data_IF_950235286925
#
_entry.id   IF_950235286925
#
_cell.length_a   1.000
_cell.length_b   1.000
_cell.length_c   1.000
_cell.angle_alpha   90.00
_cell.angle_beta   90.00
_cell.angle_gamma   90.00
#
_symmetry.space_group_name_H-M   'P 1'
#
loop_
_entity.id
_entity.type
_entity.pdbx_description
1 polymer ?
#
# COMPACT_ATOMS: atom_id res chain seq x y z
N UNK A 1 -75.50 6.37 64.65
CA UNK A 1 -75.66 6.48 63.83
C UNK A 1 -75.43 7.38 62.56
N UNK A 2 -74.52 7.35 61.56
CA UNK A 2 -73.94 6.05 61.00
C UNK A 2 -72.70 6.72 60.24
N UNK A 3 -71.45 5.09 60.49
CA UNK A 3 -70.00 5.39 60.21
C UNK A 3 -70.27 5.21 58.29
N UNK A 4 -69.27 5.85 57.60
CA UNK A 4 -68.50 5.49 56.37
C UNK A 4 -67.27 6.47 56.73
N UNK A 5 -66.10 5.12 56.64
CA UNK A 5 -64.84 5.07 56.43
C UNK A 5 -64.63 5.26 54.84
N UNK A 6 -63.66 5.62 54.49
CA UNK A 6 -62.83 6.08 53.23
C UNK A 6 -61.57 5.38 53.72
N UNK A 7 -61.28 4.69 53.14
CA UNK A 7 -59.76 4.17 53.36
C UNK A 7 -58.75 4.91 52.73
N UNK A 8 -57.72 5.10 53.61
CA UNK A 8 -56.49 5.51 53.06
C UNK A 8 -55.57 4.57 52.06
N UNK A 9 -55.54 5.08 50.94
CA UNK A 9 -54.68 3.96 50.37
C UNK A 9 -53.17 4.12 49.97
N UNK A 10 -52.46 3.24 51.02
CA UNK A 10 -50.96 3.57 51.74
C UNK A 10 -50.40 2.71 50.16
N UNK A 11 -49.76 3.87 49.45
CA UNK A 11 -48.82 3.62 48.58
C UNK A 11 -47.32 3.31 48.81
N UNK A 12 -47.41 1.98 49.55
CA UNK A 12 -45.98 1.63 50.10
C UNK A 12 -45.12 1.65 49.37
N UNK A 13 -44.41 3.18 49.04
CA UNK A 13 -43.27 3.24 48.74
C UNK A 13 -42.02 2.26 48.73
N UNK A 14 -42.04 1.10 48.20
CA UNK A 14 -41.49 0.20 47.40
C UNK A 14 -39.97 0.61 47.05
N UNK A 15 -39.11 0.78 48.01
CA UNK A 15 -37.52 1.48 47.70
C UNK A 15 -36.78 1.52 46.75
N UNK A 16 -35.97 2.92 47.10
CA UNK A 16 -35.89 3.66 45.75
C UNK A 16 -34.48 3.13 45.24
N UNK A 17 -33.75 2.05 45.89
CA UNK A 17 -32.94 1.13 45.36
C UNK A 17 -32.71 0.13 44.68
N UNK A 18 -34.34 -0.42 43.96
CA UNK A 18 -34.46 -1.14 43.02
C UNK A 18 -34.29 -0.48 41.93
N UNK A 19 -34.97 0.37 41.83
CA UNK A 19 -35.10 1.58 40.78
C UNK A 19 -33.66 2.36 39.86
N UNK A 20 -32.58 2.44 41.27
CA UNK A 20 -31.56 2.99 41.10
C UNK A 20 -30.59 1.85 40.29
N UNK A 21 -31.06 0.39 40.56
CA UNK A 21 -30.14 -0.70 40.33
C UNK A 21 -30.44 -1.01 39.24
N UNK A 22 -31.84 -0.79 38.47
CA UNK A 22 -32.16 -0.61 37.15
C UNK A 22 -32.22 0.07 36.14
N UNK A 23 -31.81 1.35 36.80
CA UNK A 23 -31.24 2.72 35.41
C UNK A 23 -29.14 2.11 35.89
N UNK A 24 -29.21 1.76 36.94
CA UNK A 24 -27.30 1.38 36.21
C UNK A 24 -27.16 0.24 35.36
N UNK A 25 -27.92 -0.59 35.51
CA UNK A 25 -27.96 -2.23 34.63
C UNK A 25 -28.38 -1.51 32.79
N UNK A 26 -29.06 -0.39 32.93
CA UNK A 26 -29.80 -0.19 31.99
C UNK A 26 -28.15 0.73 30.99
N UNK A 27 -27.79 1.17 31.87
CA UNK A 27 -26.51 1.97 31.03
C UNK A 27 -25.42 1.41 30.85
N UNK A 28 -25.09 0.25 31.68
CA UNK A 28 -24.65 -0.82 31.44
C UNK A 28 -24.55 -1.74 29.96
N UNK A 29 -26.14 -1.84 30.02
CA UNK A 29 -26.41 -2.62 28.85
C UNK A 29 -26.48 -1.79 27.47
N UNK A 30 -26.94 -0.46 27.56
CA UNK A 30 -26.25 0.16 26.70
C UNK A 30 -25.04 0.65 26.32
N UNK A 31 -23.99 0.32 27.08
CA UNK A 31 -22.69 0.36 26.79
C UNK A 31 -22.29 -0.72 25.89
N UNK A 32 -22.92 -1.60 26.40
CA UNK A 32 -22.45 -3.11 25.65
C UNK A 32 -23.23 -3.24 24.43
N UNK A 33 -24.15 -2.43 23.96
CA UNK A 33 -24.85 -1.86 22.95
C UNK A 33 -24.10 -1.32 21.95
N UNK A 34 -22.91 -0.55 22.13
CA UNK A 34 -22.37 0.08 21.82
C UNK A 34 -21.12 -0.49 21.45
N UNK A 35 -20.27 -1.31 22.55
CA UNK A 35 -19.61 -2.33 22.35
C UNK A 35 -19.32 -3.73 21.42
N UNK A 36 -20.62 -3.98 21.52
CA UNK A 36 -20.62 -5.60 20.85
C UNK A 36 -21.66 -5.19 19.37
N UNK A 37 -22.44 -3.69 19.75
CA UNK A 37 -22.87 -3.59 18.24
C UNK A 37 -21.64 -2.79 17.28
N UNK A 38 -20.96 -2.39 17.47
CA UNK A 38 -20.29 -2.37 16.81
C UNK A 38 -18.95 -3.81 16.79
N UNK A 39 -19.43 -4.82 17.07
CA UNK A 39 -19.00 -6.40 17.07
C UNK A 39 -19.75 -7.27 15.91
N UNK A 40 -21.05 -6.96 15.77
CA UNK A 40 -21.97 -7.74 15.28
C UNK A 40 -22.71 -6.61 13.91
N UNK A 41 -22.61 -5.12 13.86
CA UNK A 41 -23.31 -4.20 13.31
C UNK A 41 -22.73 -3.45 12.14
N UNK A 42 -21.68 -3.42 11.84
CA UNK A 42 -20.43 -3.05 10.35
C UNK A 42 -19.70 -4.46 10.27
N UNK A 43 -19.79 -4.88 9.28
CA UNK A 43 -18.69 -5.66 8.35
C UNK A 43 -18.41 -4.39 7.85
N UNK A 44 -16.82 -4.26 7.66
CA UNK A 44 -16.28 -3.06 7.28
C UNK A 44 -16.61 -3.26 5.81
N UNK A 45 -17.27 -2.06 5.31
CA UNK A 45 -17.08 -2.17 3.59
C UNK A 45 -15.84 -1.69 3.34
N UNK A 46 -14.77 -2.48 3.39
CA UNK A 46 -13.65 -2.65 3.19
C UNK A 46 -14.08 -2.86 1.44
N UNK A 47 -13.91 -1.41 0.72
CA UNK A 47 -14.45 -1.28 -0.47
C UNK A 47 -14.46 -2.41 -1.27
N UNK A 48 -14.64 -3.48 -1.77
CA UNK A 48 -14.16 -4.58 -2.98
C UNK A 48 -14.21 -3.41 -4.78
N UNK A 49 -13.67 -2.21 -4.42
CA UNK A 49 -13.15 -1.72 -5.24
C UNK A 49 -11.40 -1.13 -5.51
N UNK A 50 -10.84 -1.95 -4.37
CA UNK A 50 -9.32 -2.05 -4.55
C UNK A 50 -8.83 -3.09 -4.99
N UNK A 51 -9.80 -4.58 -5.62
CA UNK A 51 -9.42 -5.73 -5.94
C UNK A 51 -9.53 -5.05 -7.51
N UNK A 52 -8.15 -5.71 -8.10
CA UNK A 52 -7.49 -5.51 -9.70
C UNK A 52 -9.24 -6.25 -10.10
N UNK A 53 -9.37 -5.83 -11.63
CA UNK A 53 -9.85 -6.32 -11.99
C UNK A 53 -9.67 -8.32 -12.30
N UNK A 54 -11.22 -9.04 -12.16
CA UNK A 54 -11.52 -10.68 -11.78
C UNK A 54 -10.51 -11.10 -12.09
N UNK A 55 -10.02 -10.64 -13.47
CA UNK A 55 -9.17 -11.44 -14.50
C UNK A 55 -7.58 -11.75 -13.89
N UNK A 56 -7.15 -10.69 -12.93
CA UNK A 56 -5.76 -11.11 -11.81
C UNK A 56 -6.03 -12.24 -10.83
N UNK A 57 -7.29 -12.49 -10.38
CA UNK A 57 -7.40 -13.35 -9.35
C UNK A 57 -7.54 -14.58 -9.74
N UNK A 58 -8.18 -15.00 -10.83
CA UNK A 58 -8.68 -15.98 -11.42
C UNK A 58 -7.54 -16.69 -12.04
N UNK A 59 -5.97 -16.14 -12.40
CA UNK A 59 -4.81 -16.64 -12.80
C UNK A 59 -4.04 -17.08 -11.64
N UNK A 60 -3.62 -16.65 -10.10
CA UNK A 60 -3.26 -17.12 -8.86
C UNK A 60 -3.77 -18.17 -8.79
N UNK A 61 -5.27 -18.62 -8.60
CA UNK A 61 -6.04 -19.42 -8.38
C UNK A 61 -5.59 -20.93 -9.58
N UNK A 62 -5.59 -21.03 -10.34
CA UNK A 62 -5.19 -21.59 -11.70
C UNK A 62 -3.85 -22.05 -11.75
N UNK A 63 -2.89 -21.14 -10.89
CA UNK A 63 -1.81 -21.97 -11.03
C UNK A 63 -1.26 -22.91 -9.65
N UNK A 64 -2.59 -22.99 -8.64
CA UNK A 64 -2.31 -23.92 -7.82
C UNK A 64 -2.28 -25.54 -7.91
N UNK A 65 -2.60 -25.76 -8.97
CA UNK A 65 -3.36 -27.58 -9.12
C UNK A 65 -3.78 -27.51 -10.94
N UNK A 66 -2.20 -27.34 -11.73
CA UNK A 66 -2.60 -27.68 -13.21
C UNK A 66 -1.36 -29.29 -13.84
N UNK A 67 -1.44 -29.94 -13.62
CA UNK A 67 -0.17 -30.84 -14.42
C UNK A 67 0.15 -29.40 -15.64
N UNK A 68 1.46 -29.40 -16.22
CA UNK A 68 1.71 -29.08 -17.42
C UNK A 68 1.14 -29.81 -18.51
N UNK A 69 0.02 -29.24 -18.89
CA UNK A 69 -0.31 -30.43 -20.16
C UNK A 69 1.02 -29.35 -21.70
N UNK A 70 1.51 -30.53 -22.02
CA UNK A 70 2.37 -29.81 -23.24
C UNK A 70 1.09 -29.19 -24.72
N UNK A 71 0.70 -27.93 -24.48
CA UNK A 71 -0.25 -27.46 -25.51
C UNK A 71 1.26 -26.83 -26.29
N UNK A 72 1.56 -27.41 -27.78
CA UNK A 72 1.80 -26.99 -28.82
C UNK A 72 2.69 -25.90 -28.87
N UNK A 73 3.82 -26.75 -29.25
CA UNK A 73 4.79 -26.09 -30.54
C UNK A 73 4.84 -25.05 -31.27
N UNK A 74 4.12 -23.54 -31.08
CA UNK A 74 4.15 -22.88 -31.93
C UNK A 74 5.44 -22.13 -31.19
N UNK A 75 5.73 -21.29 -31.85
CA UNK A 75 6.55 -20.11 -32.08
C UNK A 75 6.85 -19.33 -31.37
N UNK A 76 6.99 -19.62 -30.52
CA UNK A 76 7.70 -18.71 -29.50
C UNK A 76 8.87 -17.47 -29.93
N UNK A 77 8.47 -16.65 -31.24
CA UNK A 77 9.03 -15.66 -31.50
C UNK A 77 8.83 -14.70 -30.25
N UNK A 78 10.19 -13.68 -29.70
CA UNK A 78 10.69 -12.58 -28.88
C UNK A 78 9.00 -12.03 -28.91
N UNK A 79 8.27 -11.92 -28.21
CA UNK A 79 7.21 -11.22 -28.09
C UNK A 79 7.77 -10.09 -27.55
N UNK A 80 7.85 -8.98 -28.34
CA UNK A 80 7.86 -7.63 -27.94
C UNK A 80 6.79 -6.64 -27.07
N UNK A 81 6.89 -6.46 -26.11
CA UNK A 81 6.53 -5.26 -25.16
C UNK A 81 6.01 -4.53 -26.07
N UNK A 82 4.30 -4.82 -25.84
CA UNK A 82 3.42 -3.67 -26.35
C UNK A 82 2.98 -3.43 -25.34
N UNK A 83 2.73 -2.10 -25.62
CA UNK A 83 1.94 -1.37 -24.26
C UNK A 83 0.82 -1.22 -24.40
N UNK A 84 0.29 -1.79 -25.34
CA UNK A 84 -1.34 -1.70 -25.31
C UNK A 84 -1.79 -3.35 -25.02
N UNK A 85 -1.36 -3.86 -25.00
CA UNK A 85 -1.50 -5.29 -24.91
C UNK A 85 -1.38 -5.47 -23.05
N UNK A 86 -0.83 -4.71 -22.78
CA UNK A 86 -0.20 -4.78 -21.21
C UNK A 86 -1.45 -4.66 -20.31
N UNK A 87 -1.04 -5.78 -19.35
CA UNK A 87 -2.43 -5.74 -18.38
C UNK A 87 -2.75 -5.11 -17.22
N UNK A 88 -1.39 -4.50 -16.99
CA UNK A 88 -1.33 -2.84 -15.86
C UNK A 88 -1.25 -1.62 -16.46
N UNK A 89 -1.31 -0.80 -16.46
CA UNK A 89 -0.90 0.36 -16.47
C UNK A 89 -0.77 1.15 -15.33
N UNK A 90 1.29 1.34 -15.05
CA UNK A 90 1.59 1.99 -13.77
C UNK A 90 2.41 3.56 -13.53
N UNK A 91 1.38 4.49 -13.61
CA UNK A 91 2.22 5.85 -13.39
C UNK A 91 3.34 5.53 -12.14
N UNK A 92 4.59 6.34 -12.64
CA UNK A 92 5.77 6.59 -11.79
C UNK A 92 5.83 7.37 -11.04
N UNK A 93 5.89 7.90 -10.22
CA UNK A 93 6.49 9.49 -10.00
C UNK A 93 8.30 9.89 -9.86
N UNK A 94 8.31 11.11 -11.12
CA UNK A 94 9.69 11.35 -11.14
C UNK A 94 9.94 12.28 -9.60
N UNK A 95 9.97 11.00 -8.64
CA UNK A 95 10.87 11.33 -7.09
C UNK A 95 12.68 11.67 -7.28
N UNK A 96 12.84 12.64 -6.58
CA UNK A 96 14.27 13.14 -6.60
C UNK A 96 15.06 12.54 -6.51
N UNK A 97 16.68 12.77 -6.77
CA UNK A 97 17.72 11.05 -6.78
C UNK A 97 17.95 10.50 -5.75
N UNK A 98 17.33 11.52 -4.40
CA UNK A 98 17.79 11.26 -2.96
C UNK A 98 16.55 9.88 -2.74
N UNK A 99 15.80 9.38 -3.42
CA UNK A 99 14.71 8.57 -2.93
C UNK A 99 14.98 6.92 -3.66
N UNK A 100 16.03 7.30 -4.84
CA UNK A 100 16.41 6.18 -5.81
C UNK A 100 17.51 5.89 -5.91
N UNK A 101 18.71 6.06 -6.90
CA UNK A 101 19.53 5.94 -7.64
C UNK A 101 20.29 6.83 -7.01
N UNK A 102 20.20 7.90 -6.69
CA UNK A 102 21.05 8.99 -5.61
C UNK A 102 21.88 7.99 -4.60
N UNK A 103 20.62 7.02 -4.08
CA UNK A 103 21.28 5.98 -2.98
C UNK A 103 22.54 5.38 -2.76
N UNK A 104 22.17 4.97 -4.42
CA UNK A 104 23.75 3.94 -5.25
C UNK A 104 24.38 4.95 -5.49
N UNK A 105 24.58 6.47 -5.60
CA UNK A 105 25.94 7.36 -5.90
C UNK A 105 25.70 7.64 -7.07
N UNK A 106 24.72 7.42 -7.91
CA UNK A 106 24.38 8.03 -9.04
C UNK A 106 24.14 9.64 -8.87
N UNK A 107 24.53 10.33 -9.72
CA UNK A 107 24.03 12.01 -10.06
C UNK A 107 23.47 12.19 -11.42
N UNK A 108 21.88 13.09 -11.22
CA UNK A 108 21.39 13.45 -11.58
C UNK A 108 22.18 14.58 -13.41
N UNK A 109 21.71 13.86 -14.69
CA UNK A 109 22.35 14.67 -15.86
C UNK A 109 21.35 15.75 -15.89
N UNK A 110 21.99 17.42 -15.61
CA UNK A 110 20.69 18.25 -16.20
C UNK A 110 19.48 17.72 -15.24
N UNK A 111 18.05 18.74 -15.87
CA UNK A 111 17.09 17.95 -15.60
C UNK A 111 16.44 16.40 -15.54
N UNK A 112 17.36 15.68 -15.51
CA UNK A 112 16.66 14.13 -15.64
C UNK A 112 16.54 13.36 -14.84
N UNK A 113 15.83 12.67 -14.57
CA UNK A 113 15.21 12.26 -12.97
C UNK A 113 16.05 10.78 -12.66
N UNK A 114 16.15 9.78 -14.16
CA UNK A 114 16.44 8.12 -14.19
C UNK A 114 17.80 8.75 -14.81
N UNK A 115 18.45 7.16 -14.86
CA UNK A 115 19.91 7.13 -15.30
C UNK A 115 19.08 6.98 -17.20
N UNK A 116 20.11 6.89 -17.86
CA UNK A 116 20.05 6.13 -18.91
C UNK A 116 20.02 5.51 -19.46
N UNK A 117 18.47 3.99 -19.49
CA UNK A 117 19.00 2.60 -19.39
C UNK A 117 19.46 2.19 -21.03
N UNK A 118 19.38 3.00 -21.90
CA UNK A 118 20.49 2.71 -22.80
C UNK A 118 21.27 2.62 -23.01
N UNK A 119 21.89 4.06 -22.55
CA UNK A 119 22.70 4.93 -23.23
C UNK A 119 24.25 4.97 -21.68
N UNK A 120 23.75 4.80 -20.86
CA UNK A 120 24.33 4.85 -19.41
C UNK A 120 24.30 3.54 -18.99
N UNK A 121 25.61 3.35 -18.01
CA UNK A 121 25.74 2.44 -17.33
C UNK A 121 24.77 2.71 -16.01
N UNK A 122 24.04 1.72 -15.84
CA UNK A 122 23.07 1.79 -14.73
C UNK A 122 23.82 1.77 -13.47
N UNK A 123 23.80 1.57 -12.25
CA UNK A 123 24.19 1.49 -11.10
C UNK A 123 24.00 0.43 -10.60
N UNK A 124 24.86 -0.69 -10.29
CA UNK A 124 24.77 -2.23 -10.13
C UNK A 124 24.51 -2.20 -8.80
N UNK A 125 22.97 -2.36 -8.11
CA UNK A 125 22.54 -2.90 -6.98
C UNK A 125 23.16 -3.42 -6.25
N UNK A 126 23.89 -2.86 -5.19
CA UNK A 126 25.32 -3.83 -4.45
C UNK A 126 24.47 -5.25 -3.92
N UNK A 127 25.44 -5.88 -4.15
CA UNK A 127 25.41 -7.57 -4.25
C UNK A 127 25.37 -8.55 -2.75
N UNK A 128 25.33 -9.52 -2.32
CA UNK A 128 25.15 -10.34 -1.46
C UNK A 128 24.20 -10.51 -0.65
N UNK A 129 24.06 -9.96 0.64
CA UNK A 129 22.88 -10.23 1.17
C UNK A 129 22.25 -8.92 0.96
N UNK A 130 22.42 -7.81 0.20
CA UNK A 130 21.61 -6.93 -0.31
C UNK A 130 20.65 -7.27 -1.18
N UNK A 131 21.01 -8.26 -2.21
CA UNK A 131 20.27 -8.62 -3.67
C UNK A 131 19.01 -8.94 -3.04
N UNK A 132 18.59 -9.48 -1.80
CA UNK A 132 17.10 -9.69 -1.66
C UNK A 132 16.30 -8.97 -1.41
N UNK A 133 17.02 -7.82 -1.57
CA UNK A 133 16.05 -6.12 -0.99
C UNK A 133 16.50 -5.47 -1.94
N UNK A 134 16.49 -5.92 -3.33
CA UNK A 134 16.27 -5.56 -4.30
C UNK A 134 15.31 -4.86 -5.33
N UNK A 135 14.04 -5.01 -4.71
CA UNK A 135 13.00 -5.31 -5.71
C UNK A 135 12.21 -3.53 -6.01
N UNK A 136 12.94 -2.49 -5.23
CA UNK A 136 12.40 -1.56 -5.76
C UNK A 136 12.90 -1.30 -6.95
N UNK A 137 14.47 -1.62 -6.78
CA UNK A 137 15.24 -1.30 -8.30
C UNK A 137 14.89 -1.79 -8.81
N UNK A 138 14.52 -3.24 -9.44
CA UNK A 138 14.04 -4.17 -10.23
C UNK A 138 13.15 -3.65 -11.04
N UNK A 139 12.10 -3.44 -10.18
CA UNK A 139 10.70 -2.54 -10.78
C UNK A 139 10.78 -1.51 -11.21
N UNK A 140 11.49 -0.95 -10.59
CA UNK A 140 11.73 0.99 -11.24
C UNK A 140 12.31 0.24 -12.68
N UNK A 141 13.24 -0.19 -12.56
CA UNK A 141 14.34 -0.38 -14.10
C UNK A 141 13.47 -1.21 -15.28
N UNK A 142 12.69 -2.14 -14.41
CA UNK A 142 11.22 -2.68 -15.20
C UNK A 142 10.51 -1.55 -16.13
N UNK A 143 9.70 -1.13 -15.36
CA UNK A 143 9.23 0.21 -15.64
C UNK A 143 9.60 0.88 -15.97
N UNK A 144 11.17 1.58 -16.07
CA UNK A 144 11.53 2.60 -17.16
C UNK A 144 11.74 1.91 -18.36
N UNK A 145 12.53 0.56 -18.68
CA UNK A 145 12.79 -0.07 -19.72
C UNK A 145 11.46 -0.23 -20.05
N UNK A 146 9.79 -0.38 -20.15
CA UNK A 146 8.58 -0.74 -20.53
C UNK A 146 8.23 0.30 -21.46
N UNK A 147 8.67 1.54 -21.58
CA UNK A 147 8.63 2.27 -22.56
C UNK A 147 9.19 2.43 -23.50
N UNK A 148 9.75 0.82 -23.38
CA UNK A 148 11.06 1.38 -24.87
C UNK A 148 10.39 -0.10 -26.07
N UNK A 149 9.86 0.34 -27.01
CA UNK A 149 9.31 -1.05 -28.04
C UNK A 149 10.55 -2.23 -28.82
N UNK A 150 11.58 -1.48 -28.67
CA UNK A 150 12.53 -2.75 -28.57
C UNK A 150 12.77 -3.72 -27.72
N UNK A 151 12.43 -3.66 -26.72
CA UNK A 151 12.60 -4.22 -25.16
C UNK A 151 11.87 -5.54 -25.68
N UNK A 152 12.64 -6.79 -25.56
CA UNK A 152 12.42 -8.00 -25.27
C UNK A 152 11.42 -8.85 -24.43
N UNK A 153 10.58 -9.63 -24.90
CA UNK A 153 10.09 -9.81 -23.59
C UNK A 153 8.34 -9.46 -23.72
N UNK A 154 7.57 -10.33 -22.63
CA UNK A 154 5.95 -9.68 -22.83
C UNK A 154 6.59 -8.39 -21.86
N UNK A 155 5.71 -7.26 -21.73
CA UNK A 155 5.22 -6.11 -20.74
C UNK A 155 3.84 -6.75 -20.13
N UNK A 156 3.64 -6.90 -19.09
CA UNK A 156 2.39 -7.14 -18.07
C UNK A 156 2.02 -6.16 -17.46
N UNK A 157 3.18 -5.11 -17.02
CA UNK A 157 2.75 -4.15 -16.80
C UNK A 157 3.88 -3.36 -17.81
N UNK A 158 3.33 -1.72 -17.70
CA UNK A 158 3.96 -0.97 -18.32
C UNK A 158 3.51 0.44 -17.92
N UNK A 159 4.78 1.14 -17.94
CA UNK A 159 4.74 2.89 -17.37
C UNK A 159 3.80 3.28 -18.65
N UNK A 160 3.06 4.58 -17.82
CA UNK A 160 2.44 5.30 -18.31
C UNK A 160 2.90 6.85 -18.29
N UNK A 161 2.62 8.18 -19.00
CA UNK A 161 3.49 8.90 -18.53
C UNK A 161 2.26 9.98 -18.15
N UNK A 162 0.75 9.74 -18.01
CA UNK A 162 -0.10 10.68 -18.10
C UNK A 162 -1.02 9.72 -17.08
N UNK A 163 -0.76 10.22 -15.32
CA UNK A 163 -1.40 9.16 -14.04
C UNK A 163 -3.30 9.14 -13.93
N UNK A 164 -3.80 9.71 -15.12
CA UNK A 164 -4.82 9.51 -15.45
C UNK A 164 -5.41 8.28 -16.20
N UNK A 165 -4.54 7.53 -17.45
CA UNK A 165 -3.93 6.44 -17.66
C UNK A 165 -3.90 5.24 -16.81
N UNK A 166 -3.09 5.40 -15.78
CA UNK A 166 -2.62 4.43 -14.81
C UNK A 166 -3.73 4.25 -14.18
N UNK A 167 -3.46 2.48 -14.00
CA UNK A 167 -4.51 1.86 -13.35
C UNK A 167 -3.68 1.53 -11.42
N UNK A 168 -2.59 2.05 -11.77
CA UNK A 168 -2.10 1.90 -10.07
C UNK A 168 -0.84 3.23 -10.38
N UNK A 169 -0.56 3.76 -9.15
CA UNK A 169 0.86 4.57 -9.17
C UNK A 169 1.79 4.08 -8.38
N UNK A 170 3.23 3.82 -9.11
CA UNK A 170 4.25 3.11 -8.18
C UNK A 170 5.06 4.41 -7.75
N UNK A 171 5.60 4.26 -6.16
CA UNK A 171 6.52 5.08 -5.72
C UNK A 171 7.86 4.66 -5.99
N UNK A 172 8.70 5.23 -6.33
CA UNK A 172 10.16 4.21 -6.61
C UNK A 172 10.93 4.57 -5.64
N UNK A 173 10.55 4.54 -4.13
CA UNK A 173 11.53 5.02 -2.83
C UNK A 173 12.19 3.51 -2.81
N UNK A 174 13.61 3.61 -2.91
CA UNK A 174 14.30 2.06 -2.82
C UNK A 174 14.42 2.23 -1.09
N UNK A 175 13.58 1.80 -0.41
CA UNK A 175 12.92 1.85 1.12
C UNK A 175 14.47 1.12 2.06
N UNK A 176 14.71 0.06 1.24
CA UNK A 176 15.43 -0.95 1.71
C UNK A 176 17.10 -0.33 2.09
N UNK A 177 17.45 -0.01 0.94
CA UNK A 177 18.53 0.54 0.54
C UNK A 177 18.52 2.11 1.64
N UNK A 178 17.80 2.76 1.80
CA UNK A 178 17.67 4.17 2.48
C UNK A 178 17.87 3.55 4.25
N UNK A 179 16.96 2.39 4.49
CA UNK A 179 17.70 1.98 5.89
C UNK A 179 18.30 1.35 5.83
N UNK A 180 19.29 0.55 5.25
CA UNK A 180 20.52 -0.28 4.91
C UNK A 180 21.76 1.12 5.05
N UNK A 181 21.63 1.81 4.13
CA UNK A 181 22.32 2.89 4.36
C UNK A 181 22.60 4.23 5.52
N UNK A 182 21.03 4.33 6.04
CA UNK A 182 21.16 5.44 6.49
C UNK A 182 20.03 5.56 8.08
N UNK A 183 20.14 4.06 8.47
CA UNK A 183 19.03 4.07 9.75
C UNK A 183 19.55 4.56 10.47
N UNK A 184 21.02 4.44 11.31
CA UNK A 184 21.65 4.85 12.45
C UNK A 184 21.55 6.55 12.46
N UNK A 185 21.64 6.85 13.39
CA UNK A 185 21.52 8.20 13.91
C UNK A 185 23.08 8.33 14.09
N UNK A 186 23.50 9.88 13.60
CA UNK A 186 25.06 9.94 13.87
C UNK A 186 24.83 11.34 14.58
N UNK A 187 25.32 11.39 15.58
CA UNK A 187 25.96 12.83 16.84
C UNK A 187 25.96 13.81 15.82
N UNK A 188 25.63 15.33 15.82
CA UNK A 188 24.32 15.45 16.89
C UNK A 188 23.06 15.25 16.49
N UNK A 189 23.05 14.60 15.34
CA UNK A 189 21.56 15.07 14.48
C UNK A 189 20.81 13.73 15.76
N UNK A 190 19.43 14.27 15.56
CA UNK A 190 18.63 13.61 16.14
C UNK A 190 17.57 12.55 15.91
N UNK A 191 17.59 12.69 14.28
CA UNK A 191 16.82 11.59 13.79
C UNK A 191 17.82 11.09 12.49
N UNK A 192 17.63 9.64 11.94
CA UNK A 192 18.17 8.92 10.99
C UNK A 192 18.34 9.48 9.61
N UNK A 193 18.85 9.56 8.39
CA UNK A 193 18.51 10.17 7.66
C UNK A 193 17.81 9.37 6.82
N UNK A 194 17.62 7.96 7.01
CA UNK A 194 16.23 7.23 6.32
C UNK A 194 14.76 7.72 6.56
N UNK A 195 14.53 8.17 8.39
CA UNK A 195 13.74 9.10 8.75
C UNK A 195 13.28 10.23 8.27
N UNK A 196 14.15 10.59 8.10
CA UNK A 196 13.84 12.01 7.10
C UNK A 196 13.23 12.19 5.57
N UNK A 197 14.15 10.94 5.36
CA UNK A 197 13.86 10.52 3.86
C UNK A 197 11.96 10.27 3.29
N UNK A 198 12.13 9.46 4.61
CA UNK A 198 10.51 8.80 4.86
C UNK A 198 9.54 10.05 5.28
N UNK A 199 10.35 10.88 6.05
CA UNK A 199 8.91 11.98 5.95
C UNK A 199 8.91 12.72 5.11
N UNK A 200 9.60 13.04 4.40
CA UNK A 200 9.35 14.08 3.43
C UNK A 200 8.69 13.56 1.93
N UNK A 201 9.29 11.92 1.81
CA UNK A 201 7.97 11.01 1.50
C UNK A 201 6.96 11.08 1.13
N UNK A 202 6.08 11.40 2.43
CA UNK A 202 4.94 11.36 2.71
C UNK A 202 4.26 12.91 2.66
N UNK A 203 5.24 14.15 2.89
CA UNK A 203 4.85 15.03 2.46
C UNK A 203 4.92 15.43 1.07
N UNK A 204 6.06 15.02 -0.09
CA UNK A 204 5.73 14.95 -1.18
C UNK A 204 4.46 14.55 -1.67
N UNK A 205 4.22 12.50 -1.08
CA UNK A 205 2.91 12.18 -1.63
C UNK A 205 1.42 12.56 -1.31
N UNK A 206 1.61 12.87 -0.26
CA UNK A 206 0.38 13.71 -0.02
C UNK A 206 -0.32 15.14 -0.64
N UNK A 207 0.79 15.77 -1.24
CA UNK A 207 0.95 17.23 -1.85
C UNK A 207 0.19 16.70 -3.28
N UNK A 208 0.58 15.45 -4.05
CA UNK A 208 0.69 15.21 -5.22
C UNK A 208 -0.98 15.18 -5.58
N UNK A 209 -1.66 15.41 -6.80
CA UNK A 209 -3.20 15.26 -6.83
C UNK A 209 -3.26 13.68 -7.22
N UNK A 210 -2.71 12.97 -7.47
CA UNK A 210 -2.93 11.28 -7.59
C UNK A 210 -3.23 10.68 -6.16
N UNK A 211 -2.28 11.45 -5.23
CA UNK A 211 -2.83 11.32 -3.87
C UNK A 211 -4.11 11.77 -3.83
N UNK A 212 -4.39 13.18 -3.62
CA UNK A 212 -5.65 13.70 -3.14
C UNK A 212 -7.02 12.63 -4.19
N UNK A 213 -6.66 12.68 -5.33
CA UNK A 213 -7.91 12.00 -6.05
C UNK A 213 -8.07 10.08 -5.34
N UNK A 214 -7.59 9.60 -4.73
CA UNK A 214 -7.32 7.96 -4.17
C UNK A 214 -7.19 8.17 -2.44
N UNK A 215 -6.51 8.83 -1.92
CA UNK A 215 -6.46 8.82 -0.45
C UNK A 215 -5.38 7.69 -0.54
N UNK A 216 -4.23 7.75 -1.89
CA UNK A 216 -3.50 6.93 -1.46
C UNK A 216 -3.49 5.47 -1.59
N UNK A 217 -4.81 5.02 -1.99
CA UNK A 217 -5.31 3.68 -1.72
C UNK A 217 -4.87 3.05 -3.36
N UNK A 218 -4.39 3.68 -4.17
CA UNK A 218 -3.63 3.04 -5.54
C UNK A 218 -2.23 3.41 -5.64
N UNK A 219 -1.40 3.93 -4.50
CA UNK A 219 0.02 3.83 -4.38
C UNK A 219 0.59 2.90 -4.33
N UNK A 220 0.99 2.16 -4.97
CA UNK A 220 1.87 0.95 -4.37
C UNK A 220 3.54 1.22 -3.89
N UNK A 221 3.79 1.40 -2.42
CA UNK A 221 4.95 1.83 -2.31
C UNK A 221 5.31 0.40 -1.14
N UNK A 222 6.39 -0.23 -1.97
CA UNK A 222 7.34 -1.23 -2.11
C UNK A 222 8.06 -1.39 -0.77
N UNK A 223 7.50 -1.99 0.72
CA UNK A 223 8.81 -2.11 1.79
C UNK A 223 9.20 -3.25 1.95
N UNK A 224 10.41 -3.88 1.74
CA UNK A 224 11.12 -4.89 1.75
C UNK A 224 12.00 -4.90 3.81
N UNK A 225 11.96 -5.76 4.10
CA UNK A 225 12.24 -6.30 5.39
C UNK A 225 13.72 -6.09 4.90
N UNK A 226 14.62 -5.33 5.77
CA UNK A 226 15.76 -4.60 5.62
C UNK A 226 17.11 -6.06 6.24
N UNK A 227 18.01 -6.05 5.77
CA UNK A 227 19.01 -6.88 6.48
C UNK A 227 19.35 -7.11 8.20
N UNK A 228 18.74 -8.34 8.43
CA UNK A 228 19.20 -8.35 9.38
C UNK A 228 20.95 -8.12 9.82
N UNK A 229 21.28 -7.62 10.22
CA UNK A 229 22.86 -7.94 11.29
C UNK A 229 22.50 -8.45 12.48
N UNK A 230 23.32 -10.13 12.47
CA UNK A 230 23.24 -10.87 13.83
C UNK A 230 24.70 -10.35 14.29
#
# INVERSE_FOLDING_TARGET
MADRSIHVLGLRCRKPLFLFFGFVALLFAFSWFYFFGFAAGRAPIVGRSVLPSSKILSVVESTGGAEMELAGHQDRQHERCDPERARLKVFMYDLPAEFHFGLLGWTPKGDGVWPDIKEEKIPDYPGGLNLQHSIEYWLTLDLLSSRFGDRRGPCIAVRVMDSREADVVFVPFFSSLSYNRHSKVTPPMKESTNKMLQNKLVQFLVSQEEWKRSGGRDHVVMAHHPKQHA
#
